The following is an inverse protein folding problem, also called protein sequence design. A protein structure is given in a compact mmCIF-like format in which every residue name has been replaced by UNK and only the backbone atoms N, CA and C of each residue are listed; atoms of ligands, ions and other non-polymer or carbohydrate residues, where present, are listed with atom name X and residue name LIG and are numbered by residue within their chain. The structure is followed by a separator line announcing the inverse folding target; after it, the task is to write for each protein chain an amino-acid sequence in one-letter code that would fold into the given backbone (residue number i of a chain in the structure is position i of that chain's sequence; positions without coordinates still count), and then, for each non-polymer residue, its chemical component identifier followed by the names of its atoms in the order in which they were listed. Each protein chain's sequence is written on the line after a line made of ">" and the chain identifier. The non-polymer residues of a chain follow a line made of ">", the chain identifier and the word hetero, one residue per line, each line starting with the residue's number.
data_IF_648156312528
#
_entry.id   IF_648156312528
#
_cell.length_a   1.000
_cell.length_b   1.000
_cell.length_c   1.000
_cell.angle_alpha   90.00
_cell.angle_beta   90.00
_cell.angle_gamma   90.00
#
_symmetry.space_group_name_H-M   'P 1'
#
loop_
_entity.id
_entity.type
_entity.pdbx_description
1 polymer ?
#
# COMPACT_ATOMS: atom_id res chain seq x y z
N UNK A 1 -27.52 2.08 -19.22
CA UNK A 1 -27.75 3.29 -18.41
C UNK A 1 -26.29 3.13 -16.94
N UNK A 2 -25.88 3.64 -16.88
CA UNK A 2 -24.43 3.35 -16.09
C UNK A 2 -24.61 3.31 -14.50
N UNK A 3 -25.09 2.19 -14.29
CA UNK A 3 -25.25 1.77 -12.64
C UNK A 3 -23.68 1.68 -11.86
N UNK A 4 -23.33 2.43 -11.57
CA UNK A 4 -22.83 2.53 -9.79
C UNK A 4 -22.07 1.66 -9.79
N UNK A 5 -20.61 1.86 -10.21
CA UNK A 5 -19.26 1.15 -9.89
C UNK A 5 -17.90 1.92 -9.62
N UNK A 6 -18.16 3.17 -9.13
CA UNK A 6 -17.35 3.69 -8.64
C UNK A 6 -17.48 3.39 -7.03
N UNK A 7 -17.65 1.88 -7.37
CA UNK A 7 -17.19 1.25 -5.87
C UNK A 7 -15.58 1.43 -5.40
N UNK A 8 -15.62 2.00 -4.00
CA UNK A 8 -14.56 2.01 -3.26
C UNK A 8 -13.75 1.05 -3.17
N UNK A 9 -13.53 -0.24 -4.15
CA UNK A 9 -13.04 -1.37 -4.51
C UNK A 9 -11.87 -1.10 -4.36
N UNK A 10 -11.06 -2.10 -3.26
CA UNK A 10 -9.89 -1.84 -2.87
C UNK A 10 -8.50 -2.71 -3.61
N UNK A 11 -8.09 -2.11 -4.09
CA UNK A 11 -7.29 -2.03 -5.26
C UNK A 11 -5.63 -2.48 -4.60
N UNK A 12 -4.93 -2.28 -3.55
CA UNK A 12 -4.11 -3.15 -2.80
C UNK A 12 -4.03 -2.86 -1.50
N UNK A 13 -3.61 -3.11 -0.70
CA UNK A 13 -2.82 -2.90 0.72
C UNK A 13 -1.34 -3.40 0.85
N UNK A 14 -0.59 -2.74 2.06
CA UNK A 14 0.44 -3.14 2.82
C UNK A 14 0.24 -2.54 4.52
N UNK A 15 0.82 -3.08 5.35
CA UNK A 15 1.17 -2.88 6.42
C UNK A 15 2.32 -3.15 6.95
N UNK A 16 2.99 -2.19 7.70
CA UNK A 16 4.66 -2.24 8.60
C UNK A 16 3.93 -1.97 9.76
N UNK A 17 5.18 -2.97 10.47
CA UNK A 17 5.18 -2.57 12.12
C UNK A 17 6.24 -1.22 12.15
N UNK A 18 5.70 0.06 12.75
CA UNK A 18 6.37 1.68 12.33
C UNK A 18 8.24 1.12 12.97
N UNK A 19 8.92 0.19 14.18
CA UNK A 19 9.59 0.47 14.71
C UNK A 19 10.75 -0.35 13.48
N UNK A 20 9.98 -1.07 13.03
CA UNK A 20 11.10 -1.80 11.75
C UNK A 20 11.40 -0.64 9.95
N UNK A 21 10.17 0.22 9.97
CA UNK A 21 9.80 1.15 9.22
C UNK A 21 11.32 1.82 8.82
N UNK A 22 11.90 2.19 8.29
CA UNK A 22 12.85 2.96 8.01
C UNK A 22 13.25 3.97 6.88
N UNK A 23 13.52 5.31 7.62
CA UNK A 23 13.71 6.54 6.88
C UNK A 23 14.07 6.70 5.67
N UNK A 24 13.81 7.53 4.51
CA UNK A 24 14.48 7.52 3.57
C UNK A 24 13.28 6.48 2.17
N UNK A 25 14.05 6.83 1.05
CA UNK A 25 13.52 6.07 0.02
C UNK A 25 13.11 4.75 -0.05
N UNK A 26 11.80 4.20 -0.12
CA UNK A 26 11.39 2.67 -0.37
C UNK A 26 10.29 2.28 -0.97
N UNK A 27 10.69 1.10 -1.63
CA UNK A 27 9.43 0.26 -2.28
C UNK A 27 8.85 -0.45 -1.15
N UNK A 28 7.86 -0.55 -0.89
CA UNK A 28 6.88 -0.80 -1.14
C UNK A 28 5.76 -1.57 -1.45
N UNK A 29 6.18 -3.22 -1.40
CA UNK A 29 5.11 -4.15 -1.82
C UNK A 29 3.92 -4.49 -0.92
N UNK A 30 2.83 -4.18 -2.77
CA UNK A 30 1.12 -4.03 -2.37
C UNK A 30 0.69 -5.98 -2.02
N UNK A 31 -0.57 -6.06 -1.22
CA UNK A 31 -1.16 -7.68 -0.71
C UNK A 31 -2.99 -6.71 -1.65
N UNK A 32 -3.06 -8.05 -2.42
CA UNK A 32 -4.60 -8.11 -2.67
C UNK A 32 -5.24 -8.39 -1.45
N UNK A 33 -6.73 -8.45 -1.23
CA UNK A 33 -7.81 -8.75 -0.38
C UNK A 33 -7.46 -9.81 0.59
N UNK A 34 -6.56 -10.95 0.08
CA UNK A 34 -6.44 -12.09 0.44
C UNK A 34 -5.02 -12.04 0.98
N UNK A 35 -4.20 -11.03 1.06
CA UNK A 35 -3.02 -11.09 1.70
C UNK A 35 -1.86 -11.65 0.82
N UNK A 36 -2.18 -12.17 -0.81
CA UNK A 36 -1.16 -12.45 -1.51
C UNK A 36 -0.71 -10.92 -2.23
N UNK A 37 0.85 -11.03 -2.62
CA UNK A 37 1.67 -9.87 -2.81
C UNK A 37 1.41 -10.15 -4.09
N UNK A 38 1.18 -9.06 -4.51
CA UNK A 38 1.03 -8.49 -6.20
C UNK A 38 2.11 -7.68 -6.72
N UNK A 39 2.04 -7.10 -8.21
CA UNK A 39 2.93 -6.94 -9.06
C UNK A 39 2.70 -5.43 -8.50
N UNK A 40 2.45 -4.83 -7.99
CA UNK A 40 2.04 -3.64 -7.49
C UNK A 40 3.41 -3.25 -6.14
N UNK A 41 3.40 -1.90 -6.77
CA UNK A 41 4.45 -1.69 -5.46
C UNK A 41 4.50 0.11 -5.81
N UNK A 42 4.62 0.36 -4.23
CA UNK A 42 4.94 2.30 -4.11
C UNK A 42 6.05 2.33 -3.74
N UNK A 43 6.24 3.53 -4.33
CA UNK A 43 7.87 4.10 -4.30
C UNK A 43 7.22 5.18 -3.18
N UNK A 44 8.12 5.01 -2.11
CA UNK A 44 7.64 6.06 -1.24
C UNK A 44 8.81 6.81 -0.26
N UNK A 45 8.76 8.11 0.06
CA UNK A 45 9.71 8.69 0.75
C UNK A 45 9.18 8.66 1.95
N UNK A 46 9.94 8.36 3.07
CA UNK A 46 9.99 7.73 4.53
C UNK A 46 10.10 9.11 5.15
N UNK A 47 9.67 9.84 5.99
CA UNK A 47 9.74 10.79 7.06
C UNK A 47 9.82 9.97 8.85
N UNK A 48 10.80 10.23 9.56
CA UNK A 48 9.87 10.08 10.92
C UNK A 48 10.04 11.40 11.51
N UNK A 49 9.10 11.78 12.59
CA UNK A 49 9.02 12.83 13.22
C UNK A 49 9.41 12.60 14.94
N UNK A 50 9.88 13.23 15.55
CA UNK A 50 9.52 13.14 17.13
C UNK A 50 8.84 13.41 17.70
#
# INVERSE_FOLDING_TARGET
>A
MDDERLGDDLAAWACFRLDRLRPGLRMLHLYDSNGVITKGVLLVRIRKTE
#
